data_IF_823866892573
#
_entry.id   IF_823866892573
#
_cell.length_a   1.000
_cell.length_b   1.000
_cell.length_c   1.000
_cell.angle_alpha   90.00
_cell.angle_beta   90.00
_cell.angle_gamma   90.00
#
_symmetry.space_group_name_H-M   'P 1'
#
loop_
_entity.id
_entity.type
_entity.pdbx_description
1 polymer ?
#
# COMPACT_ATOMS: atom_id res chain seq x y z
N UNK A 1 14.83 13.30 21.04
CA UNK A 1 14.45 13.94 19.54
C UNK A 1 12.84 14.12 19.15
N UNK A 2 12.95 15.08 19.03
CA UNK A 2 11.92 15.83 18.63
C UNK A 2 10.74 15.60 17.28
N UNK A 3 9.47 14.62 17.02
CA UNK A 3 9.06 14.03 15.81
C UNK A 3 9.29 15.20 14.87
N UNK A 4 8.79 14.56 13.71
CA UNK A 4 8.56 15.54 12.48
C UNK A 4 7.15 14.82 12.30
N UNK A 5 5.97 13.96 13.06
CA UNK A 5 5.48 13.45 12.71
C UNK A 5 4.31 12.93 13.71
N UNK A 6 3.53 13.39 13.88
CA UNK A 6 2.77 12.53 14.86
C UNK A 6 1.34 12.33 14.46
N UNK A 7 0.82 11.41 14.55
CA UNK A 7 -0.72 10.33 14.38
C UNK A 7 -1.27 10.85 15.66
N UNK A 8 -2.57 11.20 16.03
CA UNK A 8 -3.34 11.26 17.21
C UNK A 8 -4.86 10.63 16.94
N UNK A 9 -5.67 10.18 17.82
CA UNK A 9 -7.12 10.08 18.22
C UNK A 9 -7.21 9.12 16.80
N UNK A 10 -6.20 7.63 16.79
CA UNK A 10 -6.42 6.30 16.14
C UNK A 10 -6.40 4.83 16.90
N UNK A 11 -7.24 4.58 16.55
CA UNK A 11 -7.28 2.94 16.97
C UNK A 11 -5.88 2.16 16.47
N UNK A 12 -4.84 2.19 16.91
CA UNK A 12 -3.75 1.82 16.94
C UNK A 12 -3.37 0.42 16.90
N UNK A 13 -3.47 -0.40 16.37
CA UNK A 13 -3.25 -1.54 16.47
C UNK A 13 -1.76 -1.90 15.64
N UNK A 14 -0.30 -1.86 17.25
CA UNK A 14 1.02 -2.16 16.98
C UNK A 14 1.50 -3.50 16.52
N UNK A 15 0.61 -4.74 16.85
CA UNK A 15 1.05 -6.01 16.77
C UNK A 15 2.63 -6.27 17.72
N UNK A 16 2.56 -5.42 18.76
CA UNK A 16 3.11 -5.65 20.00
C UNK A 16 2.34 -6.19 21.09
N UNK A 17 2.49 -7.69 21.50
CA UNK A 17 2.09 -8.06 22.30
C UNK A 17 1.98 -7.40 23.67
N UNK A 18 3.36 -6.74 24.06
CA UNK A 18 3.13 -5.93 25.48
C UNK A 18 2.25 -4.51 25.48
N UNK A 19 1.97 -4.16 24.05
CA UNK A 19 1.32 -3.15 23.96
C UNK A 19 0.68 -2.77 22.86
N UNK A 20 -0.21 -3.88 22.35
CA UNK A 20 -1.00 -4.73 21.67
C UNK A 20 -2.36 -3.41 20.47
N UNK A 21 -2.07 -2.19 21.51
CA UNK A 21 -3.29 -1.20 21.61
C UNK A 21 -2.61 0.28 21.72
N UNK A 22 -3.13 1.05 21.19
CA UNK A 22 -2.70 2.47 21.57
C UNK A 22 -3.44 3.95 20.97
N UNK A 23 -3.55 5.12 21.25
CA UNK A 23 -3.95 6.53 20.88
C UNK A 23 -2.69 7.32 19.87
N UNK A 24 -2.44 7.12 20.14
CA UNK A 24 -0.87 8.07 18.85
C UNK A 24 0.28 7.85 19.07
N UNK A 25 0.66 8.03 17.26
CA UNK A 25 2.48 7.38 17.28
C UNK A 25 2.95 8.34 16.91
N UNK A 26 4.01 8.58 17.34
CA UNK A 26 5.29 9.65 17.03
C UNK A 26 5.97 9.36 15.98
N UNK A 27 6.91 10.04 14.95
CA UNK A 27 7.76 9.28 14.45
C UNK A 27 8.89 10.56 13.97
N UNK A 28 10.34 10.28 13.91
CA UNK A 28 11.12 10.91 13.42
C UNK A 28 11.91 10.30 12.01
N UNK A 29 12.59 10.76 11.03
CA UNK A 29 13.12 10.19 10.20
C UNK A 29 12.43 8.83 9.43
N UNK A 30 10.87 8.90 9.47
CA UNK A 30 11.11 7.38 9.41
C UNK A 30 10.45 6.34 10.19
N UNK A 31 11.07 6.39 10.96
CA UNK A 31 11.30 5.75 12.25
C UNK A 31 9.76 6.10 13.82
N UNK A 32 9.58 5.14 14.33
CA UNK A 32 8.73 5.18 15.49
C UNK A 32 9.37 5.52 16.37
N UNK A 33 9.09 6.53 17.21
CA UNK A 33 10.08 6.99 18.28
C UNK A 33 9.29 6.95 19.66
N UNK A 34 8.20 7.12 19.51
CA UNK A 34 7.19 6.80 20.43
C UNK A 34 5.55 6.49 20.22
N UNK A 35 4.81 5.38 20.87
CA UNK A 35 3.64 5.05 21.24
C UNK A 35 2.80 5.30 22.49
N UNK A 36 1.66 5.91 22.55
CA UNK A 36 0.82 6.28 23.94
C UNK A 36 -0.49 6.45 23.75
N UNK A 37 -0.97 7.26 24.98
CA UNK A 37 -2.06 8.23 24.68
C UNK A 37 -1.73 9.37 24.22
N UNK A 38 -2.84 10.05 23.66
CA UNK A 38 -2.92 11.04 22.64
C UNK A 38 -1.98 12.36 23.66
N UNK A 39 -2.58 12.48 25.31
CA UNK A 39 -1.72 13.50 25.97
C UNK A 39 0.07 12.99 26.12
N UNK A 40 0.21 11.78 25.88
CA UNK A 40 1.50 11.69 25.99
C UNK A 40 2.36 11.62 24.90
N UNK A 41 2.21 11.59 23.50
CA UNK A 41 2.46 12.19 22.46
C UNK A 41 2.12 13.21 22.01
N UNK A 42 1.48 14.07 22.16
CA UNK A 42 1.22 15.31 21.83
C UNK A 42 1.88 16.40 22.32
N UNK A 43 3.03 15.79 23.99
CA UNK A 43 3.55 16.52 24.87
C UNK A 43 4.74 16.79 23.86
N UNK A 44 4.73 15.75 23.17
CA UNK A 44 6.42 15.39 22.50
C UNK A 44 6.62 16.32 21.33
N UNK A 45 5.48 17.46 20.63
CA UNK A 45 5.46 18.54 19.81
C UNK A 45 6.27 19.28 19.98
N UNK A 46 6.68 19.77 18.71
CA UNK A 46 6.80 21.26 18.84
C UNK A 46 6.59 21.83 17.60
N UNK A 47 6.86 23.15 17.14
CA UNK A 47 5.98 24.02 15.99
C UNK A 47 6.68 23.15 14.80
N UNK A 48 7.22 22.45 14.43
CA UNK A 48 7.88 21.91 13.25
C UNK A 48 7.42 20.56 13.20
N UNK A 49 6.20 20.11 14.24
CA UNK A 49 5.99 18.65 14.32
C UNK A 49 4.70 18.90 13.28
N UNK A 50 4.31 17.65 12.16
CA UNK A 50 3.17 18.26 12.03
C UNK A 50 2.27 16.70 12.43
N UNK A 51 1.31 17.38 13.23
CA UNK A 51 0.17 16.50 13.77
C UNK A 51 -0.68 16.00 12.50
N UNK A 52 -1.60 14.96 12.59
CA UNK A 52 -2.27 14.55 11.79
C UNK A 52 -3.58 13.64 13.08
N UNK A 53 -4.66 14.17 12.64
CA UNK A 53 -5.39 13.88 13.57
C UNK A 53 -6.86 12.23 12.57
N UNK A 54 -6.49 11.58 12.84
CA UNK A 54 -7.05 10.09 12.29
C UNK A 54 -8.85 10.34 12.51
N UNK A 55 -8.95 10.80 13.45
CA UNK A 55 -10.85 10.91 13.85
C UNK A 55 -11.07 9.56 14.16
N UNK A 56 -10.90 8.97 14.71
CA UNK A 56 -11.16 7.45 15.38
C UNK A 56 -10.69 6.54 14.75
N UNK A 57 -9.93 6.70 13.71
CA UNK A 57 -10.00 5.77 12.50
C UNK A 57 -8.52 4.63 13.10
N UNK A 58 -8.82 3.79 12.54
CA UNK A 58 -8.00 2.36 12.44
C UNK A 58 -6.35 2.37 11.65
N UNK A 59 -5.12 2.63 12.41
CA UNK A 59 -4.32 2.48 12.03
C UNK A 59 -3.46 1.65 11.92
N UNK A 60 -2.68 0.60 11.46
CA UNK A 60 -1.72 -0.41 10.97
C UNK A 60 -0.15 -0.66 10.58
N UNK A 61 0.55 -1.34 11.25
CA UNK A 61 1.58 -1.23 10.13
C UNK A 61 1.53 -1.65 9.18
N UNK A 62 2.43 -0.92 8.28
CA UNK A 62 2.21 -1.63 6.55
C UNK A 62 2.46 -2.95 6.42
N UNK A 63 1.67 -3.63 5.28
CA UNK A 63 1.72 -4.73 5.04
C UNK A 63 3.26 -5.72 4.74
N UNK A 64 3.63 -6.66 4.85
CA UNK A 64 4.61 -7.16 5.14
C UNK A 64 4.46 -7.98 4.00
N UNK A 65 4.84 -8.03 2.81
CA UNK A 65 4.97 -9.22 1.98
C UNK A 65 6.43 -10.07 1.81
N UNK A 66 6.58 -11.02 2.74
CA UNK A 66 8.15 -12.06 2.53
C UNK A 66 8.16 -12.42 1.53
N UNK A 67 7.35 -13.07 0.42
CA UNK A 67 7.36 -13.76 -0.49
C UNK A 67 6.72 -12.62 -2.08
N UNK A 68 7.24 -12.07 -2.94
CA UNK A 68 6.57 -11.97 -4.23
C UNK A 68 7.51 -11.86 -5.34
N UNK A 69 7.08 -11.93 -6.73
CA UNK A 69 7.84 -11.95 -7.91
C UNK A 69 7.20 -10.53 -7.71
N UNK A 70 7.78 -9.77 -7.59
CA UNK A 70 7.15 -7.94 -7.85
C UNK A 70 7.28 -7.82 -9.31
N UNK A 71 8.35 -8.10 -10.40
CA UNK A 71 8.73 -7.65 -11.37
C UNK A 71 7.38 -8.08 -12.41
N UNK A 72 7.57 -9.83 -12.01
CA UNK A 72 7.02 -10.87 -12.84
C UNK A 72 5.27 -10.24 -12.85
N UNK A 73 4.91 -10.01 -11.96
CA UNK A 73 3.65 -9.37 -11.53
C UNK A 73 3.01 -8.45 -12.21
N UNK A 74 4.27 -6.89 -11.67
CA UNK A 74 3.96 -5.65 -11.86
C UNK A 74 4.37 -5.81 -13.68
N UNK A 75 5.03 -6.39 -14.30
CA UNK A 75 4.88 -6.73 -16.03
C UNK A 75 3.89 -7.12 -16.10
N UNK A 76 3.06 -8.25 -15.72
CA UNK A 76 2.16 -9.04 -16.42
C UNK A 76 1.02 -7.73 -16.53
N UNK A 77 0.59 -7.26 -14.97
CA UNK A 77 -0.14 -6.70 -14.72
C UNK A 77 -0.09 -4.81 -15.75
N UNK A 78 0.41 -4.49 -15.71
CA UNK A 78 0.86 -3.06 -16.51
C UNK A 78 0.96 -3.23 -17.91
N UNK A 79 1.46 -4.38 -18.49
CA UNK A 79 1.96 -4.13 -19.60
C UNK A 79 1.57 -5.78 -20.72
N UNK A 80 0.67 -6.71 -20.07
CA UNK A 80 0.25 -7.70 -20.61
C UNK A 80 -1.20 -7.53 -20.30
N UNK A 81 -2.33 -8.32 -21.81
CA UNK A 81 -3.41 -8.37 -21.68
C UNK A 81 -3.90 -9.06 -20.66
N UNK A 82 -5.15 -8.14 -19.69
CA UNK A 82 -6.22 -8.85 -19.34
C UNK A 82 -6.79 -10.05 -19.88
N UNK A 83 -6.59 -10.86 -19.84
CA UNK A 83 -7.40 -11.95 -20.53
C UNK A 83 -8.92 -12.54 -19.36
N UNK A 84 -8.62 -12.23 -18.24
CA UNK A 84 -9.75 -12.48 -17.08
C UNK A 84 -10.66 -11.91 -17.22
N UNK A 85 -11.91 -13.45 -17.37
CA UNK A 85 -13.52 -13.27 -17.32
C UNK A 85 -13.65 -13.52 -18.86
N UNK A 86 -12.56 -13.43 -19.59
CA UNK A 86 -13.27 -14.21 -21.51
C UNK A 86 -13.60 -15.21 -21.32
N UNK A 87 -14.61 -15.66 -22.17
CA UNK A 87 -14.79 -17.12 -22.08
C UNK A 87 -14.64 -17.71 -23.46
N UNK A 88 -14.64 -17.11 -24.51
CA UNK A 88 -14.49 -17.68 -25.81
C UNK A 88 -13.59 -17.31 -26.65
N UNK A 89 -12.61 -18.33 -27.38
CA UNK A 89 -11.17 -17.92 -27.76
C UNK A 89 -11.85 -16.26 -28.75
N UNK A 90 -13.02 -16.52 -29.66
CA UNK A 90 -13.38 -15.38 -30.35
C UNK A 90 -12.71 -13.95 -29.45
N UNK A 91 -13.39 -13.74 -28.14
CA UNK A 91 -13.15 -12.41 -27.69
C UNK A 91 -11.68 -13.03 -26.70
N UNK A 92 -11.04 -13.52 -26.25
CA UNK A 92 -9.66 -13.88 -26.12
C UNK A 92 -8.64 -13.45 -27.84
N UNK A 93 -9.01 -14.02 -29.26
CA UNK A 93 -8.54 -13.10 -29.87
C UNK A 93 -8.71 -11.92 -30.33
N UNK A 94 -9.93 -11.28 -30.22
CA UNK A 94 -10.35 -9.67 -30.23
C UNK A 94 -9.67 -9.47 -28.90
N UNK A 95 -9.32 -9.33 -28.01
CA UNK A 95 -8.42 -8.46 -26.97
C UNK A 95 -7.29 -8.41 -26.97
N UNK A 96 -6.45 -9.53 -27.60
CA UNK A 96 -5.30 -9.51 -28.05
C UNK A 96 -4.67 -8.76 -29.10
N UNK A 97 -5.79 -9.21 -30.47
CA UNK A 97 -5.90 -8.08 -31.63
C UNK A 97 -5.83 -6.74 -31.55
N UNK A 98 -6.73 -5.95 -30.42
CA UNK A 98 -6.79 -4.71 -30.40
C UNK A 98 -5.33 -4.35 -29.45
N UNK A 99 -5.11 -4.89 -28.67
CA UNK A 99 -3.91 -4.67 -27.70
C UNK A 99 -2.57 -4.68 -28.82
N UNK A 100 -2.74 -5.54 -29.59
CA UNK A 100 -1.55 -5.86 -30.94
C UNK A 100 -1.76 -4.43 -31.74
N UNK A 101 -2.77 -4.14 -31.80
CA UNK A 101 -3.08 -2.77 -33.33
C UNK A 101 -2.55 -1.58 -32.55
N UNK A 102 -3.30 -1.49 -30.56
CA UNK A 102 -2.27 -0.27 -30.12
C UNK A 102 -1.40 0.16 -29.91
N UNK A 103 -0.40 -1.09 -29.91
CA UNK A 103 0.95 -1.25 -29.35
C UNK A 103 2.03 -1.72 -30.88
N UNK A 104 2.00 -0.85 -32.10
CA UNK A 104 2.75 -1.82 -33.14
C UNK A 104 4.29 -1.85 -33.17
N UNK A 105 4.70 -1.15 -31.95
CA UNK A 105 6.24 -1.11 -31.64
C UNK A 105 6.39 -2.18 -30.90
N UNK A 106 5.30 -3.11 -30.60
CA UNK A 106 6.05 -4.39 -29.07
C UNK A 106 6.43 -5.55 -30.14
N UNK A 107 7.61 -6.51 -30.10
CA UNK A 107 7.56 -7.02 -30.70
C UNK A 107 6.99 -8.67 -30.31
N UNK A 108 6.43 -8.44 -29.06
CA UNK A 108 5.69 -9.71 -28.27
C UNK A 108 4.23 -9.21 -27.41
N UNK A 109 3.57 -9.78 -28.02
CA UNK A 109 2.01 -9.74 -27.37
C UNK A 109 1.90 -10.60 -26.16
N UNK A 110 1.54 -10.75 -25.31
CA UNK A 110 1.64 -11.59 -23.78
C UNK A 110 0.10 -11.18 -23.59
N UNK A 111 -0.69 -11.94 -22.95
CA UNK A 111 -1.99 -12.07 -22.29
C UNK A 111 -1.58 -12.79 -20.58
N UNK A 112 -2.63 -12.54 -19.91
CA UNK A 112 -3.03 -13.72 -18.78
C UNK A 112 -4.38 -14.00 -18.05
N UNK A 113 -4.37 -14.62 -17.49
CA UNK A 113 -5.66 -15.19 -16.87
C UNK A 113 -6.96 -15.54 -17.51
N UNK A 114 -7.16 -16.44 -18.84
CA UNK A 114 -7.96 -17.20 -19.16
C UNK A 114 -7.80 -18.86 -18.73
N UNK A 115 -8.59 -19.06 -18.63
CA UNK A 115 -8.94 -20.56 -17.61
C UNK A 115 -10.61 -20.79 -17.43
#
# INVERSE_FOLDING_TARGET
>A
MTPDLIVINADIRTMDPLKPQVQAVASHQGRVTALGSISEIEALADKKTKIVDAGGRLVLPGFQDTHIHLQDSGTRHALDVDLAGLRTITALQEALGEFARAHPKRDWVKGHGWY
#
